data_IF_022353022643
#
_entry.id   IF_022353022643
#
_cell.length_a   1.000
_cell.length_b   1.000
_cell.length_c   1.000
_cell.angle_alpha   90.00
_cell.angle_beta   90.00
_cell.angle_gamma   90.00
#
_symmetry.space_group_name_H-M   'P 1'
#
loop_
_entity.id
_entity.type
_entity.pdbx_description
1 polymer ?
#
# COMPACT_ATOMS: atom_id res chain seq x y z
N UNK A 1 37.46 5.17 -3.29
CA UNK A 1 37.00 5.73 -2.43
C UNK A 1 35.29 5.16 -2.58
N UNK A 2 35.29 4.55 -1.75
CA UNK A 2 34.14 4.01 -1.52
C UNK A 2 33.16 4.43 -0.49
N UNK A 3 31.76 4.76 -0.43
CA UNK A 3 30.34 4.50 0.77
C UNK A 3 30.52 4.13 1.93
N UNK A 4 31.52 3.94 2.73
CA UNK A 4 31.57 3.21 4.15
C UNK A 4 32.43 4.14 5.40
N UNK A 5 33.21 5.04 5.07
CA UNK A 5 33.58 5.78 6.04
C UNK A 5 33.39 7.01 6.85
N UNK A 6 32.13 7.09 6.27
CA UNK A 6 31.40 8.00 6.96
C UNK A 6 30.94 8.45 8.34
N UNK A 7 31.37 7.06 9.45
CA UNK A 7 30.72 6.71 10.89
C UNK A 7 31.24 6.08 11.75
N UNK A 8 32.70 6.78 11.73
CA UNK A 8 33.41 6.67 12.75
C UNK A 8 34.50 7.99 13.24
N UNK A 9 33.78 8.78 14.30
CA UNK A 9 34.15 9.06 15.62
C UNK A 9 33.60 9.93 16.55
N UNK A 10 33.34 9.63 17.38
CA UNK A 10 32.99 10.32 18.70
C UNK A 10 32.78 9.27 20.18
N UNK A 11 33.73 8.95 20.80
CA UNK A 11 33.60 8.57 22.09
C UNK A 11 32.92 9.05 23.02
N UNK A 12 32.15 9.05 23.51
CA UNK A 12 31.82 9.54 25.03
C UNK A 12 31.33 7.98 26.03
N UNK A 13 31.84 7.62 26.97
CA UNK A 13 30.77 6.19 27.60
C UNK A 13 29.77 7.07 28.11
N UNK A 14 28.93 6.35 27.87
CA UNK A 14 27.54 6.07 28.81
C UNK A 14 27.34 4.66 29.17
N UNK A 15 26.45 4.48 29.78
CA UNK A 15 26.14 3.26 30.80
C UNK A 15 25.29 2.24 29.77
N UNK A 16 26.17 1.18 29.41
CA UNK A 16 25.79 0.07 28.69
C UNK A 16 24.08 -0.44 29.72
N UNK A 17 23.11 -0.13 28.74
CA UNK A 17 22.21 -0.97 29.43
C UNK A 17 21.93 -2.28 28.47
N UNK A 18 21.69 -3.25 29.51
CA UNK A 18 21.46 -4.80 28.67
C UNK A 18 20.66 -4.49 27.52
N UNK A 19 20.46 -4.34 26.42
CA UNK A 19 19.88 -4.21 24.86
C UNK A 19 20.10 -5.92 25.11
N UNK A 20 18.47 -6.18 25.13
CA UNK A 20 18.63 -8.19 25.29
C UNK A 20 18.79 -8.02 24.07
N UNK A 21 19.21 -9.14 23.33
CA UNK A 21 19.43 -9.36 21.75
C UNK A 21 18.14 -8.84 21.28
N UNK A 22 18.19 -8.12 19.62
CA UNK A 22 16.78 -7.33 19.76
C UNK A 22 16.08 -8.86 18.36
N UNK A 23 15.22 -9.52 18.86
CA UNK A 23 14.74 -10.23 18.20
C UNK A 23 14.01 -9.82 17.22
N UNK A 24 13.76 -10.73 15.58
CA UNK A 24 12.89 -10.20 14.65
C UNK A 24 11.72 -9.48 15.25
N UNK A 25 11.34 -8.43 14.82
CA UNK A 25 10.25 -7.74 15.14
C UNK A 25 9.42 -7.68 14.10
N UNK A 26 9.52 -7.78 12.84
CA UNK A 26 8.73 -8.24 11.92
C UNK A 26 8.57 -9.74 10.78
N UNK A 27 7.65 -10.60 11.16
CA UNK A 27 7.86 -11.51 10.80
C UNK A 27 7.42 -12.00 9.00
N UNK A 28 8.01 -12.65 8.04
CA UNK A 28 7.09 -12.69 6.82
C UNK A 28 6.86 -14.40 6.41
N UNK A 29 5.60 -14.66 5.74
CA UNK A 29 5.32 -16.19 5.57
C UNK A 29 4.80 -15.90 4.40
N UNK A 30 5.50 -16.86 3.37
CA UNK A 30 4.90 -16.96 1.86
C UNK A 30 4.42 -18.79 2.22
N UNK A 31 2.89 -18.64 1.96
CA UNK A 31 2.22 -19.80 1.67
C UNK A 31 1.58 -20.00 0.69
N UNK A 32 1.14 -21.69 0.58
CA UNK A 32 -0.11 -21.60 -0.63
C UNK A 32 -1.73 -21.70 0.14
N UNK A 33 -2.18 -21.49 -0.76
CA UNK A 33 -4.02 -21.99 -0.09
C UNK A 33 -4.75 -22.93 0.53
N UNK A 34 -3.80 -23.87 0.34
CA UNK A 34 -3.53 -25.28 0.91
C UNK A 34 -3.17 -25.61 2.41
N UNK A 35 -1.97 -24.90 2.52
CA UNK A 35 -1.20 -25.00 3.62
C UNK A 35 -1.77 -24.06 4.86
N UNK A 36 -2.76 -23.69 4.87
CA UNK A 36 -3.47 -22.33 5.86
C UNK A 36 -3.65 -23.47 6.98
N UNK A 37 -2.55 -23.45 8.06
CA UNK A 37 -3.32 -24.40 9.60
C UNK A 37 -2.54 -23.65 10.55
N UNK A 38 -2.83 -24.14 11.82
CA UNK A 38 -2.56 -23.27 12.84
C UNK A 38 -1.38 -23.52 12.81
N UNK A 39 -0.96 -24.91 12.80
CA UNK A 39 0.79 -25.09 12.71
C UNK A 39 1.68 -24.35 12.16
N UNK A 40 1.41 -24.63 10.59
CA UNK A 40 2.11 -23.44 9.42
C UNK A 40 2.33 -22.12 9.87
N UNK A 41 0.82 -21.80 10.69
CA UNK A 41 0.85 -19.70 10.92
C UNK A 41 1.58 -20.02 12.24
N UNK A 42 1.44 -20.28 13.25
CA UNK A 42 2.33 -20.45 14.72
C UNK A 42 3.63 -19.76 14.47
N UNK A 43 4.41 -19.94 13.18
CA UNK A 43 5.81 -19.12 13.05
C UNK A 43 5.95 -17.61 13.12
N UNK A 44 4.49 -16.90 12.99
CA UNK A 44 4.18 -15.53 12.80
C UNK A 44 3.83 -15.14 14.02
N UNK A 45 3.76 -15.82 15.13
CA UNK A 45 3.55 -15.10 16.88
C UNK A 45 5.02 -15.06 17.24
N UNK A 46 4.98 -14.15 17.83
CA UNK A 46 6.06 -13.14 19.16
C UNK A 46 6.18 -14.02 20.08
N UNK A 47 6.29 -15.16 20.33
CA UNK A 47 6.00 -16.19 21.89
C UNK A 47 4.91 -15.51 22.22
N UNK A 48 4.35 -15.78 23.39
CA UNK A 48 3.26 -15.78 24.27
C UNK A 48 2.57 -14.34 23.89
N UNK A 49 2.45 -13.59 23.76
CA UNK A 49 2.42 -12.01 23.23
C UNK A 49 1.92 -12.03 22.02
N UNK A 50 1.76 -13.07 21.07
CA UNK A 50 1.14 -13.26 19.84
C UNK A 50 1.80 -12.40 18.76
N UNK A 51 0.94 -11.57 18.32
CA UNK A 51 1.04 -10.44 16.95
C UNK A 51 0.20 -9.63 17.30
N UNK A 52 0.47 -8.33 17.09
CA UNK A 52 0.19 -7.20 16.83
C UNK A 52 -0.84 -6.62 16.26
N UNK A 53 -0.51 -6.96 14.78
CA UNK A 53 -0.71 -6.49 13.06
C UNK A 53 -0.44 -7.98 12.52
N UNK A 54 -0.80 -8.31 11.72
CA UNK A 54 -0.91 -9.12 10.87
C UNK A 54 -1.61 -8.35 9.65
N UNK A 55 -0.80 -8.64 8.11
CA UNK A 55 -0.90 -8.32 7.03
C UNK A 55 -1.05 -9.48 5.95
N UNK A 56 -2.19 -9.51 5.71
CA UNK A 56 -2.48 -10.62 4.65
C UNK A 56 -2.49 -9.87 3.00
N UNK A 57 -1.39 -10.05 2.12
CA UNK A 57 -1.65 -9.92 0.38
C UNK A 57 -1.68 -11.40 -0.02
N UNK A 58 -3.08 -11.71 -0.36
CA UNK A 58 -3.51 -12.63 -1.64
C UNK A 58 -3.82 -12.11 -2.89
N UNK A 59 -3.25 -13.44 -3.34
CA UNK A 59 -3.35 -13.72 -4.71
C UNK A 59 -4.93 -13.43 -5.02
N UNK A 60 -4.89 -13.16 -6.37
CA UNK A 60 -6.20 -12.13 -6.93
C UNK A 60 -7.26 -13.75 -7.46
N UNK A 61 -6.41 -14.66 -7.58
CA UNK A 61 -7.06 -16.17 -7.90
C UNK A 61 -7.39 -16.82 -7.14
N UNK A 62 -7.89 -15.81 -5.79
CA UNK A 62 -8.40 -16.98 -4.63
C UNK A 62 -9.82 -16.59 -4.21
N UNK A 63 -10.69 -17.22 -3.56
CA UNK A 63 -11.80 -16.84 -3.43
C UNK A 63 -11.51 -16.01 -1.66
N UNK A 64 -11.28 -14.78 -1.95
CA UNK A 64 -10.56 -13.93 -0.82
C UNK A 64 -11.71 -14.03 -0.07
N UNK A 65 -12.66 -13.61 0.10
CA UNK A 65 -13.04 -13.58 1.92
C UNK A 65 -13.22 -14.76 2.41
N UNK A 66 -13.33 -16.08 1.67
CA UNK A 66 -13.05 -17.26 2.52
C UNK A 66 -11.36 -17.55 2.90
N UNK A 67 -10.29 -17.33 1.87
CA UNK A 67 -9.20 -17.47 2.92
C UNK A 67 -9.17 -16.28 3.98
N UNK A 68 -9.65 -15.19 4.32
CA UNK A 68 -9.41 -14.38 4.92
C UNK A 68 -9.82 -14.95 6.41
N UNK A 69 -11.00 -15.56 5.98
CA UNK A 69 -11.52 -16.21 7.06
C UNK A 69 -11.06 -17.29 7.78
N UNK A 70 -10.76 -17.97 7.02
CA UNK A 70 -9.37 -19.37 7.12
C UNK A 70 -8.51 -18.89 7.75
N UNK A 71 -7.87 -17.70 7.20
CA UNK A 71 -6.06 -17.52 7.89
C UNK A 71 -6.66 -16.75 9.19
N UNK A 72 -8.37 -15.77 9.59
CA UNK A 72 -8.40 -15.09 11.01
C UNK A 72 -8.86 -16.21 12.16
N UNK A 73 -9.50 -17.72 11.44
CA UNK A 73 -9.86 -18.74 12.47
C UNK A 73 -7.96 -19.37 12.54
N UNK A 74 -7.21 -19.41 11.90
CA UNK A 74 -6.00 -20.46 11.93
C UNK A 74 -5.21 -19.29 12.84
N UNK A 75 -4.96 -17.64 12.53
CA UNK A 75 -4.34 -17.10 13.78
C UNK A 75 -5.12 -16.38 15.00
N UNK A 76 -5.44 -17.28 15.87
CA UNK A 76 -6.03 -16.52 17.08
C UNK A 76 -5.19 -15.69 17.95
N UNK A 77 -3.96 -16.02 17.25
CA UNK A 77 -2.66 -15.19 18.18
C UNK A 77 -2.62 -13.81 17.57
N UNK A 78 -3.20 -13.44 16.21
CA UNK A 78 -3.12 -11.94 15.45
C UNK A 78 -4.52 -10.87 16.74
N UNK A 79 -3.72 -10.09 17.29
CA UNK A 79 -4.68 -9.26 17.41
C UNK A 79 -5.68 -8.38 16.66
N UNK A 80 -4.56 -8.11 15.57
CA UNK A 80 -5.75 -7.72 14.13
C UNK A 80 -4.90 -8.48 13.33
N UNK A 81 -5.55 -8.47 12.45
CA UNK A 81 -5.80 -9.10 10.99
C UNK A 81 -6.59 -8.04 9.32
N UNK A 82 -5.06 -7.43 8.87
CA UNK A 82 -6.14 -7.35 7.47
C UNK A 82 -5.32 -7.85 6.73
N UNK A 83 -6.22 -7.79 5.30
CA UNK A 83 -6.05 -8.04 4.53
C UNK A 83 -6.15 -7.55 2.68
N UNK A 84 -5.84 -7.57 1.99
CA UNK A 84 -5.41 -6.88 0.69
C UNK A 84 -5.44 -8.31 -0.59
N UNK A 85 -6.03 -8.23 -1.58
CA UNK A 85 -5.73 -8.36 -2.68
C UNK A 85 -4.28 -7.97 -3.51
N UNK A 86 -3.33 -8.48 -3.88
CA UNK A 86 -1.98 -8.40 -4.69
C UNK A 86 -1.89 -8.74 -6.27
N UNK A 87 -2.11 -7.96 -7.01
CA UNK A 87 -1.82 -8.48 -8.43
C UNK A 87 -0.10 -9.17 -8.89
N UNK A 88 0.56 -9.26 -7.51
CA UNK A 88 1.83 -9.73 -7.84
C UNK A 88 2.78 -9.58 -6.40
N UNK A 89 3.79 -10.61 -6.74
CA UNK A 89 4.92 -10.20 -5.38
C UNK A 89 6.33 -9.61 -5.53
N UNK A 90 6.76 -9.16 -4.89
CA UNK A 90 8.29 -8.53 -4.99
C UNK A 90 8.53 -9.68 -4.24
N UNK A 91 10.01 -9.81 -4.34
CA UNK A 91 10.91 -11.00 -4.11
C UNK A 91 12.33 -10.15 -3.83
N UNK A 92 12.77 -11.21 -2.75
CA UNK A 92 14.88 -10.91 -2.80
C UNK A 92 15.11 -11.62 -3.12
N UNK A 93 14.59 -13.42 -3.20
CA UNK A 93 14.98 -14.57 -2.99
C UNK A 93 15.62 -14.83 -4.56
N UNK A 94 15.61 -14.48 -5.46
CA UNK A 94 16.35 -14.55 -7.15
C UNK A 94 16.35 -13.20 -7.30
N UNK A 95 17.06 -13.24 -8.24
CA UNK A 95 17.76 -11.83 -9.07
C UNK A 95 16.95 -11.07 -9.45
N UNK A 96 15.29 -11.63 -9.88
CA UNK A 96 14.57 -10.73 -10.25
C UNK A 96 13.81 -10.15 -9.16
N UNK A 97 13.27 -9.20 -9.12
CA UNK A 97 12.59 -8.58 -7.85
C UNK A 97 11.48 -8.42 -7.75
N UNK A 98 10.61 -9.03 -9.20
CA UNK A 98 9.58 -9.87 -9.15
C UNK A 98 9.18 -11.52 -9.26
N UNK A 99 8.12 -11.81 -8.00
CA UNK A 99 7.94 -13.23 -8.72
C UNK A 99 7.10 -13.28 -10.20
N UNK A 100 7.84 -14.42 -10.48
CA UNK A 100 6.48 -14.78 -11.78
C UNK A 100 5.04 -15.26 -11.38
N UNK A 101 3.75 -14.60 -11.75
CA UNK A 101 2.74 -14.61 -11.80
C UNK A 101 2.27 -15.29 -12.71
N UNK A 102 2.33 -17.12 -12.54
CA UNK A 102 1.65 -17.85 -13.20
C UNK A 102 0.26 -17.66 -13.57
N UNK A 103 -0.13 -18.76 -14.36
CA UNK A 103 -1.91 -18.49 -14.88
C UNK A 103 -2.27 -19.36 -12.99
N UNK A 104 -2.83 -18.52 -12.59
CA UNK A 104 -3.91 -19.29 -11.25
C UNK A 104 -2.80 -19.09 -9.92
N UNK A 105 -1.57 -18.69 -9.74
CA UNK A 105 -0.95 -18.60 -8.82
C UNK A 105 -1.79 -17.75 -7.37
N UNK A 106 -1.96 -19.41 -6.30
CA UNK A 106 -2.72 -19.24 -5.14
C UNK A 106 -1.54 -18.34 -3.75
N UNK A 107 -0.43 -18.20 -4.33
CA UNK A 107 -0.04 -17.64 -3.27
C UNK A 107 -0.69 -16.40 -2.05
N UNK A 108 0.18 -16.72 -1.07
CA UNK A 108 -0.65 -16.03 0.26
C UNK A 108 0.76 -15.24 0.94
N UNK A 109 1.03 -13.98 1.46
CA UNK A 109 2.35 -13.28 1.72
C UNK A 109 1.53 -13.03 3.28
N UNK A 110 1.96 -13.08 4.29
CA UNK A 110 1.88 -12.69 5.38
C UNK A 110 2.86 -12.21 5.99
N UNK A 111 2.79 -11.05 6.62
CA UNK A 111 3.53 -10.13 7.26
C UNK A 111 3.06 -9.92 8.60
N UNK A 112 3.73 -10.37 9.69
CA UNK A 112 3.46 -10.12 11.33
C UNK A 112 4.40 -8.97 11.68
N UNK A 113 4.02 -8.45 12.83
CA UNK A 113 4.78 -6.91 13.63
C UNK A 113 4.41 -8.00 15.13
N UNK A 114 6.12 -7.70 15.41
CA UNK A 114 5.61 -7.78 17.30
C UNK A 114 4.64 -6.81 17.93
N UNK A 115 4.35 -6.91 19.09
CA UNK A 115 3.19 -6.16 19.52
C UNK A 115 4.41 -5.03 20.20
N UNK A 116 5.45 -5.35 20.60
CA UNK A 116 6.18 -4.13 21.03
C UNK A 116 6.72 -2.85 20.17
N UNK A 117 6.50 -3.09 18.92
CA UNK A 117 6.51 -2.09 18.23
C UNK A 117 5.24 -1.34 18.09
N UNK A 118 3.86 -1.40 18.88
CA UNK A 118 3.09 -0.47 19.03
C UNK A 118 2.60 -0.54 20.60
N UNK A 119 2.43 1.06 20.67
CA UNK A 119 1.39 1.11 21.84
C UNK A 119 0.01 1.04 21.63
N UNK A 120 -0.63 0.89 20.54
CA UNK A 120 -2.01 0.73 19.84
C UNK A 120 -2.04 0.37 18.46
N UNK A 121 -2.89 0.11 17.91
CA UNK A 121 -3.29 -0.22 16.26
C UNK A 121 -4.80 -0.07 16.44
N UNK A 122 -5.47 1.23 15.36
CA UNK A 122 -6.97 1.02 15.48
C UNK A 122 -7.14 0.96 13.83
N UNK A 123 -8.43 0.54 13.55
CA UNK A 123 -8.56 0.01 12.10
C UNK A 123 -9.65 0.79 11.74
N UNK A 124 -9.89 1.61 11.16
CA UNK A 124 -11.02 2.23 10.33
C UNK A 124 -11.50 2.22 9.13
N UNK A 125 -12.46 2.11 8.88
CA UNK A 125 -12.91 2.13 7.74
C UNK A 125 -13.87 3.21 6.83
N UNK A 126 -13.38 3.57 6.18
CA UNK A 126 -14.34 5.02 5.27
C UNK A 126 -14.56 5.03 4.26
N UNK A 127 -16.00 5.39 3.86
CA UNK A 127 -16.78 5.31 2.87
C UNK A 127 -16.10 6.45 1.29
N UNK A 128 -15.64 5.35 0.36
CA UNK A 128 -15.65 6.52 -0.98
C UNK A 128 -16.26 6.99 -2.16
N UNK A 129 -17.61 6.41 -1.34
CA UNK A 129 -18.81 7.28 -2.22
C UNK A 129 -18.61 6.91 -3.82
N UNK A 130 -18.05 5.31 -4.28
CA UNK A 130 -17.33 5.81 -5.58
C UNK A 130 -18.41 6.06 -6.98
N UNK A 131 -19.70 5.75 -6.94
CA UNK A 131 -20.95 5.69 -7.94
C UNK A 131 -21.48 7.21 -7.98
N UNK A 132 -20.94 8.25 -6.77
CA UNK A 132 -20.96 9.83 -6.82
C UNK A 132 -20.04 10.72 -7.83
N UNK A 133 -19.13 9.82 -8.42
CA UNK A 133 -18.25 10.11 -9.61
C UNK A 133 -19.12 10.69 -10.53
N UNK A 134 -20.42 9.67 -10.95
CA UNK A 134 -20.84 9.76 -11.99
C UNK A 134 -21.76 11.23 -12.28
N UNK A 135 -22.72 11.11 -11.21
CA UNK A 135 -23.53 12.55 -10.87
C UNK A 135 -22.66 13.64 -10.24
N UNK A 136 -21.73 14.28 -9.42
CA UNK A 136 -21.28 14.96 -8.39
C UNK A 136 -19.90 15.87 -9.24
N UNK A 137 -19.74 16.77 -9.17
CA UNK A 137 -18.67 17.73 -9.51
C UNK A 137 -17.74 16.74 -8.25
N UNK A 138 -15.96 16.83 -8.74
CA UNK A 138 -14.93 16.61 -8.25
C UNK A 138 -15.00 17.01 -6.66
N UNK A 139 -15.18 18.06 -6.31
CA UNK A 139 -15.25 18.96 -5.14
C UNK A 139 -16.33 18.45 -4.22
N UNK A 140 -17.50 17.90 -4.86
CA UNK A 140 -18.84 17.64 -3.78
C UNK A 140 -18.42 16.30 -3.33
N UNK A 141 -17.58 15.41 -4.28
CA UNK A 141 -17.59 14.00 -4.12
C UNK A 141 -16.53 13.81 -2.80
N UNK A 142 -15.19 14.36 -3.16
CA UNK A 142 -14.31 15.01 -1.92
C UNK A 142 -15.47 15.58 -0.64
N UNK A 143 -16.20 16.49 -0.51
CA UNK A 143 -17.04 16.62 0.47
C UNK A 143 -17.61 15.18 1.31
N UNK A 144 -18.15 14.70 0.44
CA UNK A 144 -18.96 13.17 1.27
C UNK A 144 -17.66 12.68 1.55
N UNK A 145 -16.32 12.71 0.86
CA UNK A 145 -15.37 11.48 1.65
C UNK A 145 -14.78 12.54 3.00
N UNK A 146 -14.52 13.42 3.06
CA UNK A 146 -14.35 14.63 4.05
C UNK A 146 -15.72 14.16 5.44
N UNK A 147 -16.45 14.31 5.24
CA UNK A 147 -17.50 13.77 6.69
C UNK A 147 -17.48 12.61 6.72
N UNK A 148 -17.34 11.58 6.15
CA UNK A 148 -16.59 10.33 6.17
C UNK A 148 -15.62 9.97 7.46
N UNK A 149 -14.33 10.95 6.84
CA UNK A 149 -12.99 11.18 7.70
C UNK A 149 -13.31 11.81 9.23
N UNK A 150 -13.86 13.07 8.58
CA UNK A 150 -14.52 13.58 9.93
C UNK A 150 -15.47 13.15 11.38
N UNK A 151 -15.68 12.18 10.71
CA UNK A 151 -16.22 11.12 11.74
C UNK A 151 -15.81 10.04 12.52
N UNK A 152 -14.75 9.75 12.00
CA UNK A 152 -13.49 9.30 12.53
C UNK A 152 -13.03 9.19 13.98
N UNK A 153 -13.40 8.09 14.95
CA UNK A 153 -12.70 8.32 16.39
C UNK A 153 -11.74 7.98 16.73
N UNK A 154 -10.54 8.46 16.78
CA UNK A 154 -9.66 7.80 17.90
C UNK A 154 -9.48 7.86 19.31
N UNK A 155 -8.23 7.21 20.08
CA UNK A 155 -9.18 7.47 21.43
C UNK A 155 -7.81 8.34 21.73
N UNK A 156 -6.97 8.64 20.92
CA UNK A 156 -5.57 9.67 21.20
C UNK A 156 -5.86 10.81 20.19
N UNK A 157 -4.37 11.47 19.98
CA UNK A 157 -4.43 12.22 18.80
C UNK A 157 -3.06 11.83 18.16
N UNK A 158 -3.14 11.58 16.94
CA UNK A 158 -2.11 11.07 16.43
C UNK A 158 -1.48 12.16 15.87
N UNK A 159 0.06 12.13 15.69
CA UNK A 159 1.19 13.05 16.34
C UNK A 159 2.75 12.05 14.75
N UNK A 160 2.40 12.84 14.40
CA UNK A 160 3.86 12.36 13.07
C UNK A 160 5.05 11.77 13.64
N UNK A 161 5.54 12.21 14.95
CA UNK A 161 6.44 11.21 15.44
C UNK A 161 6.26 9.92 15.99
N UNK A 162 4.90 9.36 15.90
CA UNK A 162 4.53 8.19 16.79
C UNK A 162 3.50 7.80 16.09
N UNK A 163 2.58 8.38 15.24
CA UNK A 163 1.83 7.59 14.39
C UNK A 163 2.04 7.04 12.84
N UNK A 164 1.42 5.92 12.33
CA UNK A 164 1.60 5.90 11.05
C UNK A 164 0.19 5.66 10.49
N UNK A 165 -0.40 5.93 9.56
CA UNK A 165 -1.57 5.32 8.87
C UNK A 165 -1.17 4.72 7.50
N UNK A 166 -1.69 3.53 7.56
CA UNK A 166 -1.29 2.24 6.14
C UNK A 166 -2.45 2.46 6.07
N UNK A 167 -2.76 2.80 4.62
CA UNK A 167 -4.09 2.87 3.68
C UNK A 167 -4.26 1.68 3.11
N UNK A 168 -4.87 0.90 2.64
CA UNK A 168 -5.39 0.24 2.01
C UNK A 168 -6.55 0.89 0.78
N UNK A 169 -6.90 1.01 -0.50
CA UNK A 169 -8.43 1.12 -0.53
C UNK A 169 -8.57 0.03 -1.73
N UNK A 170 -9.61 -0.29 -1.68
CA UNK A 170 -11.02 -1.17 -2.79
C UNK A 170 -10.11 -0.17 -4.27
N UNK A 171 -9.39 -1.35 -5.36
CA UNK A 171 -9.11 -0.38 -5.92
C UNK A 171 -9.67 -0.44 -7.25
N UNK A 172 -10.76 -0.61 -7.22
CA UNK A 172 -11.72 -0.27 -8.49
C UNK A 172 -12.33 1.01 -7.89
N UNK A 173 -12.13 1.49 -6.90
CA UNK A 173 -12.70 2.81 -6.68
C UNK A 173 -12.48 4.16 -7.02
N UNK A 174 -11.17 3.96 -8.15
CA UNK A 174 -10.41 4.81 -8.37
C UNK A 174 -10.15 6.41 -7.20
N UNK A 175 -10.36 6.25 -5.86
CA UNK A 175 -10.88 7.46 -5.44
C UNK A 175 -9.86 7.90 -3.87
N UNK A 176 -8.36 7.29 -4.61
CA UNK A 176 -7.17 7.77 -3.79
C UNK A 176 -7.35 8.79 -3.80
N UNK A 177 -6.83 9.53 -4.52
CA UNK A 177 -6.59 11.40 -4.28
C UNK A 177 -7.83 11.95 -3.97
N UNK A 178 -8.94 11.41 -4.06
CA UNK A 178 -10.37 12.46 -3.68
C UNK A 178 -9.94 11.80 -1.99
N UNK A 179 -9.49 10.55 -1.78
CA UNK A 179 -9.41 10.04 0.13
C UNK A 179 -8.15 11.10 0.47
N UNK A 180 -7.12 10.89 -0.24
CA UNK A 180 -6.36 12.13 -0.35
C UNK A 180 -6.39 13.50 0.20
N UNK A 181 -7.27 14.22 -0.51
CA UNK A 181 -7.50 15.52 -0.43
C UNK A 181 -8.66 15.54 1.01
N UNK A 182 -9.29 14.78 1.10
CA UNK A 182 -10.59 15.02 2.13
C UNK A 182 -9.65 14.89 3.40
N UNK A 183 -8.72 13.80 3.64
CA UNK A 183 -8.03 13.56 4.96
C UNK A 183 -7.40 15.09 4.73
N UNK A 184 -6.61 15.47 3.97
CA UNK A 184 -5.89 17.06 3.83
C UNK A 184 -6.61 18.15 4.58
N UNK A 185 -7.79 18.53 3.92
CA UNK A 185 -8.84 19.30 4.49
C UNK A 185 -9.77 18.82 5.40
N UNK A 186 -9.51 18.16 5.91
CA UNK A 186 -9.96 17.87 7.62
C UNK A 186 -9.27 18.49 8.64
N UNK A 187 -7.80 18.45 8.20
CA UNK A 187 -6.81 19.07 9.52
C UNK A 187 -6.77 18.28 10.73
N UNK A 188 -7.09 16.96 10.63
CA UNK A 188 -7.23 16.07 11.89
C UNK A 188 -6.58 14.96 12.66
N UNK A 189 -5.16 14.74 11.08
CA UNK A 189 -4.65 13.43 11.23
C UNK A 189 -2.94 14.15 11.15
N UNK A 190 -2.45 14.60 11.69
CA UNK A 190 -1.26 15.35 11.81
C UNK A 190 -0.40 13.99 11.42
N UNK A 191 0.18 13.14 11.02
CA UNK A 191 0.42 12.01 10.87
C UNK A 191 0.87 11.06 9.47
N UNK A 192 1.64 10.65 9.09
CA UNK A 192 1.77 9.98 7.83
C UNK A 192 1.35 9.08 7.32
N UNK A 193 0.47 8.95 6.40
CA UNK A 193 -0.45 8.45 5.14
C UNK A 193 0.83 7.37 4.63
N UNK A 194 0.88 6.17 4.68
CA UNK A 194 1.15 5.49 3.49
C UNK A 194 0.62 4.05 3.21
N UNK A 195 0.88 3.28 1.97
CA UNK A 195 0.35 1.79 1.33
C UNK A 195 -0.19 2.47 -0.22
N UNK A 196 -1.24 1.79 -0.59
CA UNK A 196 -1.91 2.20 -1.51
C UNK A 196 -2.77 1.69 -1.87
N UNK A 197 -3.52 0.97 -3.17
CA UNK A 197 -4.76 0.62 -3.87
C UNK A 197 -4.34 -1.04 -3.71
N UNK A 198 -5.15 -1.63 -3.63
CA UNK A 198 -5.32 -3.08 -3.64
C UNK A 198 -5.04 -3.19 -5.21
N UNK A 199 -4.31 -4.79 -5.36
CA UNK A 199 -4.29 -4.82 -6.75
C UNK A 199 -4.91 -6.27 -7.02
N UNK A 200 -6.32 -6.41 -8.03
CA UNK A 200 -6.66 -7.41 -8.81
C UNK A 200 -6.25 -8.25 -9.75
N UNK A 201 -7.50 -9.04 -10.66
CA UNK A 201 -6.82 -9.27 -11.42
C UNK A 201 -6.61 -8.10 -12.84
N UNK A 202 -6.24 -8.65 -13.90
CA UNK A 202 -5.96 -7.58 -14.81
C UNK A 202 -7.25 -7.41 -15.83
N UNK A 203 -8.23 -8.18 -14.98
CA UNK A 203 -9.43 -8.02 -15.99
C UNK A 203 -10.79 -6.64 -14.79
N UNK A 204 -9.47 -6.39 -13.92
CA UNK A 204 -10.29 -5.49 -12.79
C UNK A 204 -11.39 -5.17 -12.26
N UNK A 205 -11.84 -6.67 -11.86
CA UNK A 205 -13.17 -7.32 -11.98
C UNK A 205 -12.87 -7.15 -10.47
N UNK A 206 -11.91 -7.51 -9.62
CA UNK A 206 -11.62 -7.12 -8.05
C UNK A 206 -10.56 -6.81 -7.55
N UNK A 207 -10.60 -5.90 -6.77
CA UNK A 207 -9.29 -4.95 -5.62
C UNK A 207 -9.47 -5.28 -4.04
N UNK A 208 -10.42 -6.32 -4.00
CA UNK A 208 -10.08 -5.94 -2.27
C UNK A 208 -9.72 -5.83 -1.20
N UNK A 209 -10.35 -5.92 -0.30
CA UNK A 209 -9.50 -5.38 1.27
C UNK A 209 -10.48 -5.75 2.37
N UNK A 210 -9.85 -6.51 3.30
CA UNK A 210 -10.33 -7.05 4.56
C UNK A 210 -10.33 -5.83 5.68
N UNK A 211 -10.82 -5.53 6.58
CA UNK A 211 -11.07 -4.38 7.48
C UNK A 211 -10.71 -5.25 8.76
N UNK A 212 -10.64 -6.70 9.18
CA UNK A 212 -10.46 -6.98 9.70
C UNK A 212 -11.87 -7.68 10.85
N UNK A 213 -12.92 -7.71 9.98
CA UNK A 213 -13.99 -8.02 9.84
C UNK A 213 -14.55 -9.11 9.00
N UNK A 214 -14.60 -7.92 7.62
CA UNK A 214 -15.46 -8.33 6.53
C UNK A 214 -14.63 -7.74 5.26
N UNK A 215 -15.11 -8.01 4.01
CA UNK A 215 -14.71 -7.20 2.83
C UNK A 215 -15.21 -5.69 2.52
N UNK A 216 -14.42 -4.56 3.08
CA UNK A 216 -14.30 -3.43 2.79
C UNK A 216 -14.59 -2.97 1.22
N UNK A 217 -15.74 -3.20 0.65
CA UNK A 217 -16.02 -2.80 -0.59
C UNK A 217 -16.75 -1.52 -0.60
N UNK A 218 -16.29 -0.59 -1.74
CA UNK A 218 -16.35 0.89 -1.87
C UNK A 218 -15.97 2.13 -0.28
N UNK A 219 -15.06 0.85 0.15
CA UNK A 219 -14.27 1.97 1.16
C UNK A 219 -12.58 1.80 1.13
N UNK A 220 -11.96 2.82 1.82
CA UNK A 220 -10.77 2.36 2.13
C UNK A 220 -10.56 2.30 3.79
N UNK A 221 -9.36 1.28 4.23
CA UNK A 221 -9.26 0.75 5.34
C UNK A 221 -7.86 1.77 5.40
N UNK A 222 -8.10 1.94 6.70
CA UNK A 222 -6.84 3.05 7.43
C UNK A 222 -6.15 2.26 9.09
N UNK A 223 -5.32 1.69 8.65
CA UNK A 223 -4.81 1.57 10.30
C UNK A 223 -3.83 2.34 11.09
N UNK A 224 -4.21 3.10 12.06
CA UNK A 224 -3.45 3.44 12.55
C UNK A 224 -2.68 2.87 13.22
N UNK A 225 -1.42 3.06 13.07
CA UNK A 225 -0.23 2.08 13.84
C UNK A 225 0.72 3.48 14.83
N UNK A 226 0.16 3.52 16.14
CA UNK A 226 0.73 4.11 17.54
C UNK A 226 1.50 3.78 17.41
N UNK A 227 3.17 3.86 17.71
CA UNK A 227 4.80 3.25 17.93
C UNK A 227 4.52 3.34 19.20
N UNK A 228 5.09 1.93 20.32
CA UNK A 228 5.49 2.01 21.23
C UNK A 228 6.36 3.16 22.03
N UNK A 229 6.78 3.24 23.26
CA UNK A 229 7.33 4.16 23.93
C UNK A 229 9.12 3.97 23.18
N UNK A 230 10.31 4.63 22.73
CA UNK A 230 11.75 4.20 22.25
C UNK A 230 11.80 3.68 20.37
N UNK A 231 10.39 3.79 20.48
CA UNK A 231 10.11 3.10 18.78
C UNK A 231 10.29 4.25 17.68
N UNK A 232 10.93 4.63 16.76
CA UNK A 232 11.03 5.46 16.04
C UNK A 232 10.91 4.96 14.31
N UNK A 233 10.46 5.23 13.87
CA UNK A 233 10.44 5.14 12.02
C UNK A 233 11.21 6.10 11.25
N UNK A 234 11.03 6.14 10.03
CA UNK A 234 11.97 6.85 8.94
C UNK A 234 10.83 6.67 7.79
N UNK A 235 10.58 7.70 6.79
CA UNK A 235 10.09 7.37 5.65
C UNK A 235 11.37 7.04 4.43
N UNK A 236 11.38 6.09 3.63
CA UNK A 236 11.67 5.99 2.97
C UNK A 236 10.95 5.91 1.46
N UNK A 237 11.29 6.60 0.74
CA UNK A 237 10.51 6.49 -1.34
C UNK A 237 12.12 6.04 -1.98
N UNK A 238 11.48 5.26 -2.57
CA UNK A 238 12.50 4.27 -3.67
C UNK A 238 11.55 4.23 -4.96
N UNK A 239 12.02 4.11 -5.99
CA UNK A 239 11.73 4.26 -7.16
C UNK A 239 12.39 3.06 -8.21
N UNK A 240 11.61 1.81 -8.08
CA UNK A 240 12.23 0.81 -8.94
C UNK A 240 12.22 0.95 -10.49
N UNK A 241 11.59 2.26 -11.29
CA UNK A 241 12.37 2.77 -12.08
C UNK A 241 13.37 3.83 -13.08
N UNK A 242 13.88 3.52 -13.69
CA UNK A 242 15.29 4.04 -14.41
C UNK A 242 14.18 5.11 -15.52
N UNK A 243 14.61 6.43 -15.94
CA UNK A 243 14.47 7.30 -16.42
C UNK A 243 14.90 7.28 -17.94
N UNK A 244 14.45 6.68 -18.67
CA UNK A 244 14.15 6.35 -20.26
C UNK A 244 15.04 7.72 -21.18
N UNK A 245 15.17 8.79 -20.53
CA UNK A 245 15.85 10.11 -20.75
C UNK A 245 14.87 10.88 -21.75
N UNK A 246 13.96 10.47 -22.10
CA UNK A 246 12.74 11.43 -22.69
C UNK A 246 11.50 11.91 -21.57
N UNK A 247 11.33 12.99 -22.03
CA UNK A 247 10.27 13.72 -21.07
C UNK A 247 9.10 14.28 -22.43
N UNK A 248 7.93 14.18 -21.99
CA UNK A 248 6.53 14.90 -22.40
C UNK A 248 6.07 15.95 -22.06
N UNK A 249 5.90 17.03 -22.52
CA UNK A 249 5.20 18.28 -21.84
C UNK A 249 3.88 17.71 -21.85
N UNK A 250 2.89 17.96 -21.16
CA UNK A 250 0.99 17.65 -21.69
C UNK A 250 0.49 18.72 -21.83
N UNK A 251 0.29 18.73 -23.12
CA UNK A 251 -0.32 20.09 -23.34
C UNK A 251 -2.10 19.69 -22.61
N UNK A 252 -2.82 18.80 -23.69
CA UNK A 252 -4.02 19.12 -22.88
C UNK A 252 -4.39 16.96 -22.42
N UNK A 253 -4.75 16.97 -21.27
CA UNK A 253 -5.00 15.86 -20.36
C UNK A 253 -6.23 15.77 -19.63
N UNK A 254 -6.57 14.64 -19.61
CA UNK A 254 -8.37 14.47 -18.15
C UNK A 254 -7.26 14.14 -16.76
N UNK A 255 -7.30 14.54 -16.31
CA UNK A 255 -6.73 13.99 -15.01
C UNK A 255 -7.50 12.92 -14.34
N UNK A 256 -8.93 13.02 -14.27
CA UNK A 256 -9.88 12.52 -14.05
C UNK A 256 -9.94 11.44 -14.46
N UNK A 257 -9.89 11.12 -16.09
CA UNK A 257 -9.72 9.89 -16.54
C UNK A 257 -8.49 9.27 -16.64
N UNK A 258 -7.15 9.90 -16.32
CA UNK A 258 -5.78 9.67 -15.98
C UNK A 258 -5.48 9.26 -18.09
N UNK A 259 -5.89 10.24 -18.67
CA UNK A 259 -5.74 9.84 -20.29
C UNK A 259 -5.14 11.43 -20.81
N UNK A 260 -3.77 11.34 -21.61
CA UNK A 260 -3.08 12.43 -21.87
C UNK A 260 -3.75 12.42 -23.73
N UNK A 261 -4.13 12.63 -24.00
CA UNK A 261 -4.69 13.45 -25.92
C UNK A 261 -3.41 14.09 -26.02
N UNK A 262 -2.63 15.43 -25.65
CA UNK A 262 -1.59 15.71 -26.81
C UNK A 262 -0.31 16.42 -26.08
N UNK A 263 1.07 16.51 -26.64
CA UNK A 263 1.81 16.79 -25.66
C UNK A 263 2.46 17.87 -27.08
N UNK A 264 2.92 19.06 -26.27
CA UNK A 264 3.91 20.08 -26.95
C UNK A 264 5.03 19.88 -27.80
N UNK A 265 5.13 19.28 -28.88
CA UNK A 265 6.25 19.02 -29.51
C UNK A 265 7.42 20.16 -29.47
N UNK A 266 8.50 19.77 -28.95
CA UNK A 266 10.01 20.24 -28.78
C UNK A 266 10.27 21.36 -28.98
N UNK A 267 9.94 21.37 -30.87
CA UNK A 267 10.59 21.85 -31.52
C UNK A 267 9.53 23.21 -32.23
N UNK A 268 8.76 23.08 -32.32
CA UNK A 268 7.57 23.73 -33.01
C UNK A 268 6.92 24.46 -31.83
N UNK A 269 6.62 23.55 -30.65
CA UNK A 269 5.87 23.95 -29.54
C UNK A 269 4.57 23.81 -30.13
N UNK A 270 4.27 23.48 -30.76
CA UNK A 270 2.65 23.41 -31.31
C UNK A 270 2.16 21.96 -30.26
N UNK A 271 0.64 22.23 -30.32
CA UNK A 271 0.43 20.53 -29.73
C UNK A 271 0.24 19.50 -30.87
N UNK A 272 0.60 18.26 -30.27
CA UNK A 272 0.35 17.67 -31.33
C UNK A 272 -0.24 15.97 -30.27
N UNK A 273 -0.51 15.42 -30.95
CA UNK A 273 -1.08 14.09 -30.48
C UNK A 273 0.15 13.03 -29.82
N UNK A 274 0.00 12.89 -28.48
CA UNK A 274 1.01 12.07 -27.78
C UNK A 274 1.06 10.56 -28.40
N UNK A 275 -0.19 10.07 -29.35
CA UNK A 275 0.15 8.90 -29.53
C UNK A 275 1.27 8.98 -31.13
N UNK A 276 1.07 10.02 -31.73
CA UNK A 276 2.41 10.28 -33.25
C UNK A 276 3.52 10.76 -32.32
N UNK A 277 3.63 11.18 -31.23
CA UNK A 277 4.89 11.67 -30.85
C UNK A 277 5.28 10.82 -30.26
N UNK A 278 5.23 9.68 -29.63
CA UNK A 278 5.19 8.43 -28.85
C UNK A 278 5.91 7.72 -29.65
N UNK A 279 4.90 6.94 -30.85
CA UNK A 279 5.28 6.41 -32.19
C UNK A 279 6.72 6.83 -33.02
N UNK A 280 6.85 8.50 -32.84
CA UNK A 280 8.15 9.40 -33.60
C UNK A 280 9.17 8.65 -32.60
N UNK A 281 9.09 8.57 -31.44
CA UNK A 281 9.98 8.55 -30.19
C UNK A 281 10.60 7.07 -30.74
N UNK A 282 9.90 6.20 -30.57
CA UNK A 282 9.80 4.56 -30.29
C UNK A 282 10.22 4.46 -32.13
N UNK A 283 10.27 5.23 -32.62
CA UNK A 283 10.26 4.68 -34.33
C UNK A 283 9.46 3.25 -34.49
N UNK A 284 8.14 3.53 -34.37
CA UNK A 284 6.99 2.36 -34.73
C UNK A 284 5.89 3.07 -35.26
N UNK A 285 5.03 2.36 -36.34
CA UNK A 285 3.58 2.84 -36.37
C UNK A 285 3.12 2.92 -35.37
N UNK A 286 1.92 3.30 -35.38
CA UNK A 286 0.25 2.85 -34.35
C UNK A 286 0.01 1.75 -33.60
N UNK A 287 0.30 1.29 -35.40
CA UNK A 287 -0.21 -0.61 -34.97
C UNK A 287 0.66 -1.45 -34.18
N UNK A 288 1.80 -1.41 -34.01
CA UNK A 288 2.71 -1.74 -33.49
C UNK A 288 3.48 -1.39 -32.40
N UNK A 289 3.00 0.06 -31.80
CA UNK A 289 3.16 0.40 -30.89
C UNK A 289 3.14 -0.78 -29.30
N UNK A 290 1.99 -1.27 -29.56
CA UNK A 290 1.84 -2.64 -27.82
C UNK A 290 3.02 -3.60 -28.23
N UNK A 291 3.74 -3.95 -29.28
CA UNK A 291 4.67 -4.52 -29.75
C UNK A 291 6.25 -4.12 -28.95
N UNK A 292 6.50 -3.48 -28.95
CA UNK A 292 7.54 -2.15 -28.48
C UNK A 292 7.71 -2.35 -26.87
#
# INVERSE_FOLDING_TARGET
MGIFDFLRRGTSESPERNATPAGESVKVLQLRQADISDNRLSGLAFGGAGAALVIAYVSPNLDFERTMQRLKAAMPFASNLIGLMTAGELSSCSSSNYHTTEAGWDNIILQSFDPSLFSRVDICSVGMHSSAMKDKSRSEHIELIRKEVQSLRLPYQPDARDTIALTFIDGLTASESYLMQAIYRTDRFPCYFIGGSAGGTLNFDKAWVWDGTSVAHDKAVLVFMKLAPGVRYGLLKSHNYKATGKSFVLAECDTSQRTVSTVLDEKTQESVSFMDSLCAHLNCSRRDLESR
#
